data_IF_444565087667
#
_entry.id   IF_444565087667
#
_cell.length_a   1.000
_cell.length_b   1.000
_cell.length_c   1.000
_cell.angle_alpha   90.00
_cell.angle_beta   90.00
_cell.angle_gamma   90.00
#
_symmetry.space_group_name_H-M   'P 1'
#
loop_
_entity.id
_entity.type
_entity.pdbx_description
1 polymer ?
#
# COMPACT_ATOMS: atom_id res chain seq x y z
N UNK A 1 9.33 29.48 46.85
CA UNK A 1 8.19 28.78 46.17
C UNK A 1 8.12 27.50 45.59
N UNK A 2 7.38 26.83 45.48
CA UNK A 2 7.95 25.65 45.33
C UNK A 2 7.56 25.42 44.07
N UNK A 3 8.33 24.62 43.42
CA UNK A 3 8.65 24.47 41.64
C UNK A 3 7.65 23.62 41.28
N UNK A 4 6.87 24.02 40.58
CA UNK A 4 5.74 22.95 39.76
C UNK A 4 6.51 22.05 39.38
N UNK A 5 6.35 20.39 39.48
CA UNK A 5 7.19 19.47 38.65
C UNK A 5 6.63 19.64 37.10
N UNK A 6 7.45 19.99 36.26
CA UNK A 6 7.31 20.49 34.37
C UNK A 6 6.27 18.92 34.36
N UNK A 7 5.11 18.94 33.44
CA UNK A 7 3.86 17.99 33.13
C UNK A 7 5.08 16.82 32.05
N UNK A 8 4.96 16.14 32.51
CA UNK A 8 5.49 14.87 31.70
C UNK A 8 5.07 14.45 30.16
N UNK A 9 5.70 14.22 29.59
CA UNK A 9 5.05 13.90 28.11
C UNK A 9 4.47 12.62 28.18
N UNK A 10 3.39 12.43 27.22
CA UNK A 10 1.98 11.01 27.37
C UNK A 10 3.09 10.10 26.25
N UNK A 11 3.48 9.20 26.62
CA UNK A 11 3.73 7.85 25.64
C UNK A 11 2.35 7.02 25.87
N UNK A 12 1.68 6.84 24.98
CA UNK A 12 0.47 6.59 24.51
C UNK A 12 -0.10 4.98 24.15
N UNK A 13 -0.04 3.83 24.82
CA UNK A 13 -0.25 3.15 24.40
C UNK A 13 -1.73 2.17 23.79
N UNK A 14 -1.36 1.97 22.83
CA UNK A 14 -2.85 1.43 21.96
C UNK A 14 -2.62 -0.10 21.69
N UNK A 15 -3.72 -0.56 21.62
CA UNK A 15 -3.82 -2.30 21.48
C UNK A 15 -5.17 -3.20 21.83
N UNK A 16 -5.17 -4.50 21.70
CA UNK A 16 -5.93 -5.16 22.50
C UNK A 16 -6.67 -4.35 23.53
N UNK A 17 -7.98 -4.35 23.82
CA UNK A 17 -8.70 -4.21 25.32
C UNK A 17 -9.30 -5.91 25.22
N UNK A 18 -8.92 -6.36 26.15
CA UNK A 18 -9.52 -8.24 26.55
C UNK A 18 -10.74 -7.54 27.64
N UNK A 19 -11.38 -8.67 28.22
CA UNK A 19 -11.82 -8.79 29.64
C UNK A 19 -10.75 -9.51 30.37
N UNK A 20 -11.04 -9.42 31.56
CA UNK A 20 -10.31 -10.03 32.46
C UNK A 20 -9.89 -11.25 32.33
N UNK A 21 -8.16 -11.92 32.17
CA UNK A 21 -7.73 -13.31 31.88
C UNK A 21 -7.92 -13.80 30.83
N UNK A 22 -8.49 -12.83 29.70
CA UNK A 22 -8.37 -13.27 28.86
C UNK A 22 -6.74 -13.41 27.56
N UNK A 23 -6.60 -14.21 26.92
CA UNK A 23 -5.66 -14.09 26.17
C UNK A 23 -5.19 -12.61 25.88
N UNK A 24 -5.90 -11.85 24.85
CA UNK A 24 -5.52 -10.22 24.53
C UNK A 24 -4.81 -9.80 25.96
N UNK A 25 -5.97 -9.64 26.95
CA UNK A 25 -5.78 -9.13 28.30
C UNK A 25 -4.13 -9.37 28.69
N UNK A 26 -3.46 -10.94 28.97
CA UNK A 26 -2.58 -11.66 29.36
C UNK A 26 -1.01 -10.79 28.71
N UNK A 27 -1.65 -10.43 26.83
CA UNK A 27 -0.71 -10.22 26.08
C UNK A 27 -0.71 -8.79 26.46
N UNK A 28 -1.34 -8.01 26.06
CA UNK A 28 -1.40 -6.47 26.48
C UNK A 28 -0.42 -5.90 27.78
N UNK A 29 -0.60 -6.57 28.97
CA UNK A 29 -0.16 -6.89 30.22
C UNK A 29 1.69 -6.86 30.07
N UNK A 30 1.49 -8.00 29.65
CA UNK A 30 3.02 -8.71 29.04
C UNK A 30 3.69 -7.56 27.88
N UNK A 31 2.95 -6.82 26.92
CA UNK A 31 3.76 -5.81 26.54
C UNK A 31 4.17 -4.57 27.02
N UNK A 32 3.34 -4.36 27.66
CA UNK A 32 3.20 -3.27 28.47
C UNK A 32 4.11 -3.57 29.64
N UNK A 33 3.87 -4.08 30.69
CA UNK A 33 5.09 -4.34 32.02
C UNK A 33 5.91 -4.88 31.48
N UNK A 34 6.21 -5.50 30.78
CA UNK A 34 7.89 -6.32 30.43
C UNK A 34 8.77 -6.06 29.32
N UNK A 35 7.90 -5.07 28.43
CA UNK A 35 8.71 -4.50 27.36
C UNK A 35 8.84 -2.74 27.69
N UNK A 36 7.55 -2.20 27.51
CA UNK A 36 7.35 -0.59 27.46
C UNK A 36 7.77 -0.09 28.48
N UNK A 37 7.13 -0.43 30.17
CA UNK A 37 7.33 0.30 31.28
C UNK A 37 9.06 0.48 31.54
N UNK A 38 9.68 -0.92 31.63
CA UNK A 38 11.02 -0.62 31.24
C UNK A 38 11.83 -0.08 30.90
N UNK A 39 11.65 0.39 29.93
CA UNK A 39 12.40 0.97 28.77
C UNK A 39 12.20 2.19 28.87
N UNK A 40 10.67 2.90 29.31
CA UNK A 40 10.55 4.07 29.73
C UNK A 40 10.91 4.27 31.08
N UNK A 41 10.39 3.88 32.04
CA UNK A 41 11.38 3.91 33.61
C UNK A 41 13.07 3.80 34.04
N UNK A 42 13.38 3.54 32.91
CA UNK A 42 14.96 3.42 32.91
C UNK A 42 15.99 4.61 31.91
N UNK A 43 15.17 4.72 30.69
CA UNK A 43 15.67 5.80 29.99
C UNK A 43 14.85 7.06 29.72
N UNK A 44 13.77 7.23 29.79
CA UNK A 44 13.03 8.39 29.46
C UNK A 44 11.40 9.21 31.07
N UNK A 45 12.55 9.35 32.08
CA UNK A 45 11.84 9.39 32.95
C UNK A 45 10.73 10.79 32.99
N UNK A 46 11.57 11.69 31.79
CA UNK A 46 10.19 13.05 31.35
C UNK A 46 9.00 12.18 30.65
N UNK A 47 8.67 11.16 30.22
CA UNK A 47 7.62 10.08 29.79
C UNK A 47 7.24 9.78 31.21
N UNK A 48 5.18 9.71 30.79
CA UNK A 48 4.36 8.76 31.42
C UNK A 48 3.84 7.89 30.50
N UNK A 49 3.61 7.15 30.89
CA UNK A 49 3.05 5.90 29.52
C UNK A 49 1.73 5.29 30.01
N UNK A 50 0.71 5.13 29.34
CA UNK A 50 -0.35 5.37 29.76
C UNK A 50 -1.39 4.34 29.01
N UNK A 51 -2.10 3.34 29.20
CA UNK A 51 -2.43 2.26 28.16
C UNK A 51 -3.87 2.64 28.37
N UNK A 52 -4.55 3.10 26.88
CA UNK A 52 -6.22 3.15 26.91
C UNK A 52 -6.83 2.77 27.74
N UNK A 53 -6.79 1.67 28.68
CA UNK A 53 -7.92 0.39 29.14
C UNK A 53 -7.81 1.42 30.85
N UNK A 54 -6.28 1.85 31.16
CA UNK A 54 -6.23 2.62 32.60
C UNK A 54 -6.59 3.73 32.94
N UNK A 55 -7.30 4.38 31.78
CA UNK A 55 -7.99 5.92 31.90
C UNK A 55 -8.64 5.64 32.73
N UNK A 56 -8.64 6.41 34.18
CA UNK A 56 -10.39 6.37 35.08
C UNK A 56 -10.92 7.48 35.61
N UNK A 57 -10.74 8.06 34.47
CA UNK A 57 -11.39 9.75 34.43
C UNK A 57 -12.69 9.81 33.71
N UNK A 58 -13.47 10.16 34.71
CA UNK A 58 -15.11 10.11 34.26
C UNK A 58 -15.51 10.77 33.13
N UNK A 59 -16.05 10.37 31.95
CA UNK A 59 -15.96 10.47 30.90
C UNK A 59 -16.60 9.59 29.78
N UNK A 60 -16.76 10.06 28.49
CA UNK A 60 -17.61 8.92 27.64
C UNK A 60 -15.59 8.04 26.99
N UNK A 61 -15.29 6.97 27.10
CA UNK A 61 -13.90 6.07 26.76
C UNK A 61 -13.15 6.31 25.65
N UNK A 62 -14.32 6.75 24.68
CA UNK A 62 -14.02 7.09 23.19
C UNK A 62 -13.59 8.59 22.77
N UNK A 63 -13.69 9.63 24.24
CA UNK A 63 -13.90 10.96 24.10
C UNK A 63 -12.09 11.00 24.27
N UNK A 64 -11.89 10.17 25.63
CA UNK A 64 -10.51 10.40 26.78
C UNK A 64 -9.32 10.10 25.33
N UNK A 65 -9.82 8.00 24.98
CA UNK A 65 -9.08 7.84 23.96
C UNK A 65 -8.44 8.70 22.94
N UNK A 66 -8.97 9.24 22.31
CA UNK A 66 -8.80 10.56 21.22
C UNK A 66 -8.37 11.74 21.46
N UNK A 67 -8.61 12.37 22.82
CA UNK A 67 -8.14 13.03 23.33
C UNK A 67 -6.60 12.59 23.59
N UNK A 68 -6.38 11.77 24.03
CA UNK A 68 -4.98 11.00 24.47
C UNK A 68 -4.08 10.47 23.48
N UNK A 69 -4.71 10.47 21.99
CA UNK A 69 -4.07 9.78 20.95
C UNK A 69 -3.66 11.72 19.87
N UNK A 70 -4.74 12.48 20.33
CA UNK A 70 -3.91 13.86 20.07
C UNK A 70 -3.04 14.77 20.81
N UNK A 71 -2.88 14.76 21.85
CA UNK A 71 -2.40 15.43 22.72
C UNK A 71 -0.65 14.53 22.92
N UNK A 72 -0.41 12.95 23.19
CA UNK A 72 0.32 12.18 23.58
C UNK A 72 1.78 12.45 22.23
N UNK A 73 2.87 12.95 23.21
CA UNK A 73 4.39 13.04 22.40
C UNK A 73 4.36 11.59 21.47
N UNK A 74 4.21 10.82 22.17
CA UNK A 74 4.35 9.43 21.24
C UNK A 74 3.27 7.89 21.30
N UNK A 75 2.94 7.34 20.40
CA UNK A 75 2.20 6.49 20.61
C UNK A 75 2.94 5.35 20.18
N UNK A 76 2.44 4.16 21.24
CA UNK A 76 3.22 2.69 20.71
C UNK A 76 1.89 2.01 20.13
N UNK A 77 1.69 1.43 19.11
CA UNK A 77 0.55 0.51 18.90
C UNK A 77 0.99 -1.01 19.06
N UNK A 78 0.17 -2.36 19.26
CA UNK A 78 0.09 -3.23 19.38
C UNK A 78 -0.09 -3.75 18.56
N UNK A 79 0.44 -4.13 17.44
CA UNK A 79 -0.52 -5.10 15.96
C UNK A 79 -0.92 -6.59 16.22
N UNK A 80 -0.33 -7.32 17.61
CA UNK A 80 -0.33 -8.96 17.97
C UNK A 80 -1.82 -8.73 17.32
N UNK A 81 -2.77 -8.46 17.94
CA UNK A 81 -3.99 -9.38 17.57
C UNK A 81 -4.89 -9.08 16.81
N UNK A 82 -4.71 -8.06 15.81
CA UNK A 82 -5.45 -7.23 14.38
C UNK A 82 -6.54 -6.79 14.78
N UNK A 83 -6.55 -5.72 16.33
CA UNK A 83 -7.50 -5.72 17.24
C UNK A 83 -7.80 -4.36 16.00
N UNK A 84 -9.42 -4.29 15.71
CA UNK A 84 -9.71 -3.40 14.58
C UNK A 84 -9.66 -2.16 15.28
N UNK A 85 -9.93 -1.66 16.72
CA UNK A 85 -9.48 -0.57 17.35
C UNK A 85 -8.41 0.39 17.38
N UNK A 86 -7.46 -0.68 17.18
CA UNK A 86 -5.69 -0.55 17.41
C UNK A 86 -5.78 0.37 15.92
N UNK A 87 -6.24 -0.34 14.65
CA UNK A 87 -6.07 0.40 13.46
C UNK A 87 -6.92 1.70 13.46
N UNK A 88 -7.93 1.80 13.38
CA UNK A 88 -8.79 2.76 14.31
C UNK A 88 -7.57 4.22 14.20
N UNK A 89 -7.34 3.89 15.86
CA UNK A 89 -6.20 4.65 16.52
C UNK A 89 -5.45 4.79 15.60
N UNK A 90 -4.47 4.41 15.31
CA UNK A 90 -3.41 4.15 14.25
C UNK A 90 -3.58 5.53 12.95
N UNK A 91 -5.24 5.44 12.33
CA UNK A 91 -5.76 6.02 11.22
C UNK A 91 -5.60 7.76 12.19
N UNK A 92 -6.06 7.27 13.20
CA UNK A 92 -6.26 9.30 13.73
C UNK A 92 -4.73 9.82 13.57
N UNK A 93 -3.98 8.43 14.66
CA UNK A 93 -2.75 9.10 14.90
C UNK A 93 -2.01 9.53 13.45
N UNK A 94 -1.96 8.89 12.27
CA UNK A 94 -1.70 9.16 10.92
C UNK A 94 -1.93 10.82 10.81
N UNK A 95 -3.26 11.08 10.96
CA UNK A 95 -3.71 12.26 10.58
C UNK A 95 -3.14 13.53 11.11
N UNK A 96 -2.92 13.22 12.65
CA UNK A 96 -2.50 14.15 13.21
C UNK A 96 -0.79 14.43 13.31
N UNK A 97 -0.10 13.59 12.57
CA UNK A 97 1.60 13.87 12.11
C UNK A 97 2.32 13.74 13.09
N UNK A 98 2.23 12.99 14.14
CA UNK A 98 2.77 12.99 15.38
C UNK A 98 3.47 11.38 15.48
N UNK A 99 4.58 10.90 16.00
CA UNK A 99 5.36 10.36 16.13
C UNK A 99 4.50 8.73 16.86
N UNK A 100 4.94 7.25 15.88
CA UNK A 100 4.00 6.45 16.63
C UNK A 100 5.10 5.24 15.88
N UNK A 101 4.89 4.37 17.13
CA UNK A 101 6.02 3.28 16.88
C UNK A 101 4.86 1.65 16.86
N UNK A 102 5.07 0.85 15.62
CA UNK A 102 4.09 -0.37 15.66
C UNK A 102 5.34 -1.26 16.66
N UNK A 103 4.60 -2.37 17.34
CA UNK A 103 4.97 -3.79 17.68
C UNK A 103 4.11 -4.54 17.75
N UNK A 104 4.69 -6.10 17.00
CA UNK A 104 3.71 -7.19 17.31
C UNK A 104 4.30 -8.29 17.73
N UNK A 105 3.81 -9.55 18.09
CA UNK A 105 4.39 -10.80 18.54
C UNK A 105 4.89 -11.47 17.33
N UNK A 106 6.11 -11.99 17.23
CA UNK A 106 6.09 -13.38 16.25
C UNK A 106 5.47 -14.23 15.55
N UNK A 107 5.33 -14.11 14.36
CA UNK A 107 4.33 -15.17 13.72
C UNK A 107 2.89 -14.00 13.25
N UNK A 108 2.78 -13.22 13.67
CA UNK A 108 1.85 -12.08 13.16
C UNK A 108 1.89 -11.38 12.11
N UNK A 109 0.57 -11.81 11.00
CA UNK A 109 0.86 -11.39 9.82
C UNK A 109 0.30 -10.00 9.57
N UNK A 110 0.86 -8.78 9.43
CA UNK A 110 0.18 -7.45 9.37
C UNK A 110 -0.44 -7.56 8.33
N UNK A 111 -1.58 -6.61 8.14
CA UNK A 111 -1.94 -6.14 7.16
C UNK A 111 -1.46 -5.38 6.27
N UNK A 112 -1.65 -5.95 4.80
CA UNK A 112 -0.63 -4.72 3.69
C UNK A 112 -0.55 -3.04 4.20
N UNK A 113 -1.86 -2.38 4.58
CA UNK A 113 -1.83 -1.50 4.29
C UNK A 113 -1.35 -0.26 5.51
N UNK A 114 -0.37 -1.68 6.34
CA UNK A 114 0.41 -0.83 7.58
C UNK A 114 2.25 -1.56 7.40
N UNK A 115 1.64 -2.30 6.75
CA UNK A 115 2.88 -3.70 6.47
C UNK A 115 4.10 -2.81 5.74
N UNK A 116 4.10 -1.65 5.14
CA UNK A 116 4.97 -0.84 4.76
C UNK A 116 5.88 0.15 5.97
N UNK A 117 5.14 -0.38 6.89
CA UNK A 117 5.19 0.78 8.39
C UNK A 117 6.41 -0.09 8.78
N UNK A 118 7.93 0.15 9.42
CA UNK A 118 8.88 -0.69 10.33
C UNK A 118 8.11 -0.86 11.77
N UNK A 119 7.80 -2.27 12.05
CA UNK A 119 7.50 -2.57 12.94
C UNK A 119 8.63 -3.41 14.14
N UNK A 120 8.27 -3.47 15.29
CA UNK A 120 9.49 -4.13 16.47
C UNK A 120 8.69 -5.50 16.58
N UNK A 121 9.26 -6.70 16.48
CA UNK A 121 8.67 -7.96 16.16
C UNK A 121 9.58 -8.10 17.44
N UNK A 122 8.38 -8.85 18.20
CA UNK A 122 8.68 -8.77 19.63
C UNK A 122 8.41 -10.83 19.81
N UNK A 123 9.42 -11.58 20.83
CA UNK A 123 8.70 -13.24 20.95
C UNK A 123 9.06 -13.31 22.71
N UNK A 124 8.02 -14.14 23.13
CA UNK A 124 8.08 -14.40 24.49
C UNK A 124 8.78 -15.72 24.69
N UNK A 125 9.69 -16.40 23.51
CA UNK A 125 9.67 -17.21 23.84
C UNK A 125 10.92 -17.62 24.86
N UNK A 126 11.95 -16.72 25.18
CA UNK A 126 13.23 -17.22 25.48
C UNK A 126 13.48 -15.58 26.31
N UNK A 127 13.99 -15.54 27.47
CA UNK A 127 14.54 -13.90 28.22
C UNK A 127 15.47 -13.02 27.54
N UNK A 128 15.89 -13.79 26.69
CA UNK A 128 16.77 -12.80 25.51
C UNK A 128 15.73 -11.81 24.01
N UNK A 129 14.86 -12.81 23.47
CA UNK A 129 13.96 -12.08 22.82
C UNK A 129 13.09 -10.97 23.81
N UNK A 130 12.54 -11.09 24.91
CA UNK A 130 12.40 -9.51 25.86
C UNK A 130 13.73 -8.62 25.51
N UNK A 131 14.45 -8.92 25.84
CA UNK A 131 15.66 -8.01 25.95
C UNK A 131 15.98 -6.84 24.90
N UNK A 132 16.05 -8.16 24.11
CA UNK A 132 16.32 -8.01 22.08
C UNK A 132 15.27 -6.80 22.00
N UNK A 133 13.85 -7.30 21.79
CA UNK A 133 13.07 -5.89 22.29
C UNK A 133 12.69 -4.85 23.01
N UNK A 134 13.17 -4.57 24.29
CA UNK A 134 13.60 -4.05 25.05
C UNK A 134 14.65 -2.72 24.15
N UNK A 135 15.89 -3.02 23.43
CA UNK A 135 16.89 -2.87 22.84
C UNK A 135 16.21 -1.89 21.73
N UNK A 136 15.76 -2.69 20.99
CA UNK A 136 14.66 -2.06 19.80
C UNK A 136 13.88 -1.36 20.00
N UNK A 137 12.80 -1.36 21.22
CA UNK A 137 12.45 0.23 21.52
C UNK A 137 13.24 1.06 21.71
N UNK A 138 13.99 0.69 22.50
CA UNK A 138 14.71 2.34 23.02
C UNK A 138 15.23 3.01 21.52
N UNK A 139 15.84 2.15 20.89
CA UNK A 139 16.44 2.47 19.85
C UNK A 139 15.11 3.55 18.81
N UNK A 140 14.36 2.95 18.97
CA UNK A 140 13.00 3.32 18.02
C UNK A 140 12.06 4.56 18.69
N UNK A 141 12.65 4.99 20.28
CA UNK A 141 12.17 6.30 20.84
C UNK A 141 12.54 7.35 20.66
N UNK A 142 14.13 6.87 20.48
CA UNK A 142 14.91 7.76 20.77
C UNK A 142 15.00 8.41 19.84
N UNK A 143 14.61 8.00 18.20
CA UNK A 143 15.00 8.34 16.86
C UNK A 143 13.56 8.86 17.21
N UNK A 144 12.46 8.51 17.45
CA UNK A 144 11.05 8.96 17.04
C UNK A 144 10.93 10.18 17.89
N UNK A 145 11.32 10.63 19.08
CA UNK A 145 11.84 11.94 19.96
C UNK A 145 12.72 13.03 19.34
N UNK A 146 13.63 12.37 18.28
CA UNK A 146 14.37 14.23 18.02
C UNK A 146 13.70 15.12 17.66
N UNK A 147 14.60 16.41 17.74
CA UNK A 147 13.21 17.36 17.42
C UNK A 147 13.24 17.57 15.98
N UNK A 148 14.28 17.34 15.21
CA UNK A 148 14.22 16.98 13.47
C UNK A 148 13.43 15.98 12.91
N UNK A 149 12.39 14.53 13.90
CA UNK A 149 12.17 13.73 13.61
C UNK A 149 11.20 13.92 12.80
N UNK A 150 10.62 13.53 11.35
CA UNK A 150 9.89 13.88 10.56
C UNK A 150 9.52 12.53 10.03
N UNK A 151 7.63 12.83 10.27
CA UNK A 151 6.83 11.94 10.70
C UNK A 151 6.44 11.20 9.12
N UNK A 152 6.82 10.33 8.91
CA UNK A 152 6.16 9.91 7.58
C UNK A 152 5.51 8.57 7.70
N UNK A 153 4.28 8.75 7.10
CA UNK A 153 2.74 8.16 7.43
C UNK A 153 2.14 8.07 6.11
N UNK A 154 1.13 7.27 5.65
CA UNK A 154 0.68 7.43 4.11
C UNK A 154 -0.65 8.92 3.95
N UNK A 155 -0.41 9.48 5.22
CA UNK A 155 -1.37 10.67 5.35
C UNK A 155 -0.36 11.98 5.03
N UNK A 156 0.43 11.56 5.53
CA UNK A 156 1.86 12.50 5.24
C UNK A 156 2.44 12.77 3.64
N UNK A 157 2.80 11.64 3.67
CA UNK A 157 2.89 11.46 2.13
C UNK A 157 2.28 12.00 1.20
N UNK A 158 0.71 11.52 1.28
CA UNK A 158 -0.50 11.60 0.28
C UNK A 158 -0.93 13.71 0.24
N UNK A 159 -0.56 13.65 1.15
CA UNK A 159 -0.68 15.57 2.01
C UNK A 159 0.43 16.31 0.74
N UNK A 160 1.85 15.54 1.17
CA UNK A 160 2.96 15.85 0.66
C UNK A 160 2.76 16.57 -0.55
N UNK A 161 2.15 14.88 -1.52
CA UNK A 161 1.67 14.98 -3.01
C UNK A 161 1.24 16.02 -3.23
N UNK A 162 -0.06 16.13 -2.74
CA UNK A 162 -1.19 17.02 -2.90
C UNK A 162 -0.75 18.35 -3.14
N UNK A 163 -0.11 19.19 -1.71
CA UNK A 163 0.74 20.37 -1.68
C UNK A 163 1.18 20.47 -2.88
N UNK A 164 2.23 19.51 -2.64
CA UNK A 164 3.34 20.12 -4.36
C UNK A 164 2.65 19.92 -5.23
N UNK A 165 1.77 19.32 -5.72
CA UNK A 165 0.94 19.81 -6.78
C UNK A 165 0.24 21.04 -7.28
N UNK A 166 0.01 21.52 -5.94
CA UNK A 166 -0.81 22.85 -5.75
C UNK A 166 0.25 23.73 -5.99
N UNK A 167 1.56 23.92 -5.26
CA UNK A 167 2.00 25.04 -4.62
C UNK A 167 3.70 24.70 -5.95
N UNK A 168 3.83 23.95 -6.27
CA UNK A 168 4.81 23.89 -7.28
C UNK A 168 5.28 24.74 -8.71
N UNK A 169 6.13 25.38 -8.80
CA UNK A 169 6.60 25.90 -9.80
C UNK A 169 6.82 25.43 -10.87
N UNK A 170 6.40 26.49 -12.20
CA UNK A 170 6.70 26.04 -13.77
C UNK A 170 7.63 24.86 -13.55
N UNK A 171 8.71 25.09 -13.46
CA UNK A 171 9.75 24.35 -13.57
C UNK A 171 9.88 22.88 -12.21
N UNK A 172 9.36 23.06 -11.28
CA UNK A 172 9.48 21.61 -10.85
C UNK A 172 8.47 20.64 -10.94
N UNK A 173 7.36 21.32 -11.70
CA UNK A 173 6.84 20.60 -12.48
C UNK A 173 6.61 19.85 -13.89
N UNK A 174 7.84 20.50 -14.51
CA UNK A 174 8.78 20.29 -15.84
C UNK A 174 9.80 19.28 -15.17
N UNK A 175 10.28 19.19 -13.93
CA UNK A 175 10.95 17.88 -13.45
C UNK A 175 10.17 16.92 -12.81
N UNK A 176 8.96 16.97 -12.41
CA UNK A 176 8.41 15.86 -11.66
C UNK A 176 7.77 14.96 -13.04
N UNK A 177 7.46 15.86 -13.84
CA UNK A 177 7.15 15.22 -14.92
C UNK A 177 8.17 14.30 -15.81
N UNK A 178 9.17 15.40 -15.90
CA UNK A 178 10.28 14.38 -16.81
C UNK A 178 11.16 13.12 -15.33
N UNK A 179 10.67 13.31 -14.70
CA UNK A 179 10.49 12.60 -13.68
C UNK A 179 10.27 10.89 -13.98
N UNK A 180 8.77 10.98 -13.86
CA UNK A 180 7.54 10.16 -14.49
C UNK A 180 8.01 9.52 -15.69
N UNK A 181 8.27 10.22 -17.06
CA UNK A 181 9.39 9.83 -18.05
C UNK A 181 10.29 9.10 -17.91
N UNK A 182 10.91 9.10 -16.95
CA UNK A 182 12.46 8.71 -16.48
C UNK A 182 11.72 6.86 -15.49
N UNK A 183 11.15 6.79 -14.51
CA UNK A 183 10.46 6.23 -14.07
C UNK A 183 9.41 4.75 -14.91
N UNK A 184 8.26 5.97 -15.78
CA UNK A 184 7.80 5.16 -16.73
C UNK A 184 9.05 3.99 -18.03
N UNK A 185 9.82 4.81 -18.43
CA UNK A 185 11.31 3.87 -18.75
C UNK A 185 11.94 3.05 -17.98
N UNK A 186 12.24 3.42 -16.83
CA UNK A 186 12.89 2.28 -15.84
C UNK A 186 11.69 0.95 -15.81
N UNK A 187 10.43 1.53 -14.96
CA UNK A 187 9.71 0.27 -15.04
C UNK A 187 9.74 -0.59 -16.63
N UNK A 188 9.61 -0.17 -17.74
CA UNK A 188 10.20 -0.68 -18.98
C UNK A 188 11.32 -1.54 -18.93
N UNK A 189 12.42 -0.86 -18.80
CA UNK A 189 13.56 -1.99 -18.43
C UNK A 189 13.85 -2.81 -17.47
N UNK A 190 12.86 -2.32 -16.15
CA UNK A 190 13.14 -3.52 -15.10
C UNK A 190 12.43 -4.55 -15.59
N UNK A 191 11.25 -4.82 -16.47
CA UNK A 191 10.62 -5.34 -17.03
C UNK A 191 11.43 -6.23 -18.04
N UNK A 192 12.40 -5.67 -18.57
CA UNK A 192 13.20 -6.71 -19.43
C UNK A 192 14.05 -6.88 -18.80
N UNK A 193 14.65 -6.44 -17.29
CA UNK A 193 15.74 -7.14 -16.90
C UNK A 193 15.20 -8.38 -15.95
N UNK A 194 14.15 -8.15 -15.23
CA UNK A 194 13.41 -9.50 -14.44
C UNK A 194 13.26 -10.59 -15.03
N UNK A 195 13.04 -10.20 -16.37
CA UNK A 195 12.56 -10.97 -17.46
C UNK A 195 14.11 -11.79 -18.24
N UNK A 196 15.09 -12.29 -17.31
CA UNK A 196 16.15 -12.95 -18.20
C UNK A 196 15.75 -13.70 -19.12
N UNK A 197 16.16 -14.00 -20.32
CA UNK A 197 15.23 -14.54 -21.51
C UNK A 197 15.19 -16.11 -21.13
N UNK A 198 13.56 -16.20 -21.05
CA UNK A 198 12.69 -17.32 -21.32
C UNK A 198 11.56 -16.57 -21.57
N UNK A 199 11.35 -16.57 -23.40
CA UNK A 199 10.01 -16.55 -23.94
C UNK A 199 8.92 -17.50 -23.48
N UNK A 200 8.49 -17.56 -22.50
CA UNK A 200 7.37 -18.19 -22.43
C UNK A 200 6.72 -17.57 -21.69
N UNK A 201 5.05 -17.31 -21.64
CA UNK A 201 3.89 -17.60 -20.68
C UNK A 201 4.36 -17.23 -19.01
N UNK A 202 3.51 -15.36 -18.88
CA UNK A 202 2.89 -15.25 -16.88
C UNK A 202 2.54 -14.14 -17.36
N UNK A 203 1.14 -14.21 -17.25
CA UNK A 203 0.60 -14.09 -15.56
C UNK A 203 0.27 -12.74 -15.28
N UNK A 204 -0.77 -12.03 -16.05
CA UNK A 204 -1.52 -10.77 -15.68
C UNK A 204 -1.82 -10.97 -14.42
N UNK A 205 -1.22 -9.85 -13.58
CA UNK A 205 -1.58 -9.39 -12.40
C UNK A 205 -2.34 -8.60 -12.73
N UNK A 206 -3.57 -8.54 -11.46
CA UNK A 206 -5.09 -7.75 -11.52
C UNK A 206 -5.21 -6.54 -11.31
N UNK A 207 -4.57 -6.05 -10.13
CA UNK A 207 -4.93 -5.10 -9.21
C UNK A 207 -4.41 -3.36 -9.16
N UNK A 208 -4.56 -2.99 -10.43
CA UNK A 208 -3.80 -1.80 -10.93
C UNK A 208 -4.41 -1.08 -12.28
N UNK A 209 -5.71 -0.48 -12.64
CA UNK A 209 -6.62 -0.43 -13.78
C UNK A 209 -6.66 0.91 -13.44
N UNK A 210 -5.81 1.88 -13.97
CA UNK A 210 -6.37 3.13 -14.42
C UNK A 210 -6.63 3.31 -16.39
N UNK A 211 -8.08 3.89 -16.63
CA UNK A 211 -8.35 3.72 -18.00
C UNK A 211 -7.92 4.81 -19.01
N UNK A 212 -8.37 4.49 -20.08
CA UNK A 212 -7.78 5.46 -21.26
C UNK A 212 -6.47 5.20 -22.13
N UNK A 213 -6.55 3.45 -22.71
CA UNK A 213 -4.97 2.52 -22.98
C UNK A 213 -5.11 2.87 -24.93
N UNK A 214 -6.73 3.34 -25.60
CA UNK A 214 -6.91 2.52 -27.55
C UNK A 214 -6.08 4.13 -27.86
N UNK A 215 -6.09 5.10 -27.25
CA UNK A 215 -5.56 6.42 -28.00
C UNK A 215 -4.01 5.97 -27.69
N UNK A 216 -3.59 5.92 -27.06
CA UNK A 216 -2.09 5.62 -26.75
C UNK A 216 -1.54 4.77 -26.85
N UNK A 217 -1.89 3.66 -27.17
CA UNK A 217 -1.79 2.33 -28.32
C UNK A 217 -1.26 2.73 -29.56
N UNK A 218 -2.52 3.20 -29.93
CA UNK A 218 -2.63 4.15 -31.60
C UNK A 218 -1.01 4.95 -31.78
N UNK A 219 -0.57 5.46 -30.86
CA UNK A 219 0.20 6.52 -30.92
C UNK A 219 1.26 6.07 -30.97
N UNK A 220 1.70 4.58 -30.57
CA UNK A 220 2.99 3.94 -30.82
C UNK A 220 3.22 3.23 -32.04
N UNK A 221 5.08 3.97 -32.59
CA UNK A 221 4.76 3.52 -33.94
C UNK A 221 5.21 2.08 -34.69
N UNK A 222 4.81 1.78 -35.49
CA UNK A 222 4.70 0.23 -35.76
C UNK A 222 4.53 -0.94 -34.87
N UNK A 223 2.68 -1.11 -34.32
CA UNK A 223 1.57 -1.62 -33.65
C UNK A 223 0.46 -1.65 -34.08
N UNK A 224 0.06 -2.92 -34.36
CA UNK A 224 -1.43 -3.03 -35.21
C UNK A 224 -2.74 -3.51 -33.11
N UNK A 225 -3.09 -2.79 -33.44
CA UNK A 225 -4.36 -2.17 -32.12
C UNK A 225 -5.46 -3.42 -32.22
N UNK A 226 -5.77 -4.85 -31.75
CA UNK A 226 -7.03 -5.31 -32.09
C UNK A 226 -8.03 -5.57 -30.63
N UNK A 227 -9.08 -4.15 -30.94
CA UNK A 227 -9.57 -3.80 -29.80
C UNK A 227 -11.16 -5.13 -29.57
N UNK A 228 -11.25 -5.98 -28.84
CA UNK A 228 -12.50 -7.02 -28.48
C UNK A 228 -13.11 -6.71 -27.47
N UNK A 229 -14.46 -6.24 -27.37
CA UNK A 229 -15.61 -5.66 -26.64
C UNK A 229 -16.10 -6.74 -26.36
N UNK A 230 -16.59 -7.01 -25.43
CA UNK A 230 -17.95 -7.63 -24.54
C UNK A 230 -19.57 -6.81 -24.95
N UNK A 231 -20.04 -7.40 -25.19
CA UNK A 231 -21.48 -6.45 -25.43
C UNK A 231 -22.52 -7.32 -24.50
N UNK A 232 -22.75 -8.21 -24.41
CA UNK A 232 -23.13 -9.04 -23.38
C UNK A 232 -22.92 -9.03 -21.85
N UNK A 233 -23.73 -8.91 -21.05
CA UNK A 233 -23.47 -8.38 -19.54
C UNK A 233 -23.50 -9.84 -18.55
N UNK A 234 -23.56 -11.04 -19.53
CA UNK A 234 -24.13 -12.29 -18.92
C UNK A 234 -22.43 -12.59 -18.69
N UNK A 235 -21.44 -12.17 -19.13
CA UNK A 235 -20.19 -12.98 -19.18
C UNK A 235 -19.32 -12.37 -18.07
N UNK A 236 -18.49 -13.12 -17.15
CA UNK A 236 -17.67 -12.44 -16.38
C UNK A 236 -16.22 -12.17 -16.44
N UNK A 237 -16.09 -10.90 -16.25
CA UNK A 237 -14.68 -10.44 -16.74
C UNK A 237 -13.46 -11.49 -17.09
N UNK A 238 -13.23 -12.54 -16.22
CA UNK A 238 -12.47 -13.60 -16.02
C UNK A 238 -12.54 -14.43 -17.12
N UNK A 239 -13.53 -14.51 -16.88
CA UNK A 239 -13.83 -15.64 -18.31
C UNK A 239 -13.98 -15.09 -19.82
N UNK A 240 -14.32 -13.72 -19.68
CA UNK A 240 -13.82 -12.88 -21.29
C UNK A 240 -12.16 -12.73 -21.61
N UNK A 241 -11.32 -12.44 -20.64
CA UNK A 241 -10.07 -12.42 -20.16
C UNK A 241 -9.28 -13.76 -21.01
N UNK A 242 -9.71 -14.25 -20.48
CA UNK A 242 -9.27 -15.99 -20.58
C UNK A 242 -9.45 -16.08 -21.94
N UNK A 243 -10.87 -16.19 -22.63
CA UNK A 243 -11.18 -15.88 -23.96
C UNK A 243 -10.57 -15.55 -25.14
N UNK A 244 -10.29 -14.27 -24.74
CA UNK A 244 -9.63 -13.49 -25.58
C UNK A 244 -8.05 -13.90 -25.57
N UNK A 245 -7.73 -14.36 -24.33
CA UNK A 245 -6.21 -14.70 -24.40
C UNK A 245 -6.12 -15.44 -25.25
N UNK A 246 -6.91 -17.09 -25.38
CA UNK A 246 -6.73 -18.20 -25.98
C UNK A 246 -6.94 -18.23 -27.48
N UNK A 247 -7.78 -16.84 -27.73
CA UNK A 247 -7.68 -16.43 -28.89
C UNK A 247 -6.91 -15.85 -29.66
N UNK A 248 -6.17 -15.14 -28.90
CA UNK A 248 -4.70 -14.32 -29.40
C UNK A 248 -3.47 -15.34 -29.50
N UNK A 249 -3.50 -15.77 -28.29
CA UNK A 249 -2.30 -17.26 -28.52
C UNK A 249 -2.92 -18.36 -29.90
N UNK A 250 -3.93 -18.25 -30.33
CA UNK A 250 -4.38 -19.04 -31.83
C UNK A 250 -3.84 -18.05 -32.57
N UNK A 251 -3.70 -16.88 -32.77
CA UNK A 251 -3.44 -15.89 -34.20
C UNK A 251 -2.06 -15.48 -34.17
N UNK A 252 -1.48 -14.84 -33.41
CA UNK A 252 0.01 -14.59 -32.79
C UNK A 252 1.00 -15.22 -32.42
N UNK A 253 2.47 -15.10 -32.30
CA UNK A 253 3.20 -15.63 -32.08
C UNK A 253 3.94 -14.76 -30.42
N UNK A 254 3.63 -13.52 -30.36
CA UNK A 254 3.77 -12.70 -30.15
C UNK A 254 2.47 -11.24 -29.55
N UNK A 255 2.55 -11.43 -28.33
CA UNK A 255 1.10 -10.21 -28.31
C UNK A 255 1.14 -9.94 -27.02
N UNK A 256 0.79 -8.00 -26.82
CA UNK A 256 0.01 -7.77 -25.48
C UNK A 256 -1.33 -7.53 -25.38
N UNK A 257 -2.24 -8.02 -24.10
CA UNK A 257 -3.11 -7.99 -23.97
C UNK A 257 -3.17 -6.92 -22.88
N UNK A 258 -4.15 -5.70 -22.82
CA UNK A 258 -4.14 -4.29 -22.05
C UNK A 258 -6.05 -4.38 -22.18
N UNK A 259 -6.53 -4.13 -20.71
CA UNK A 259 -7.44 -3.66 -20.89
C UNK A 259 -7.87 -2.41 -20.74
N UNK A 260 -8.66 -2.06 -22.00
CA UNK A 260 -9.01 -0.50 -22.71
C UNK A 260 -9.73 0.30 -21.78
N UNK A 261 -10.64 -0.40 -20.25
CA UNK A 261 -11.74 0.42 -19.77
C UNK A 261 -11.38 -0.33 -18.08
N UNK A 262 -11.89 0.24 -17.33
CA UNK A 262 -11.89 0.06 -15.98
C UNK A 262 -12.41 -1.34 -15.48
N UNK A 263 -13.66 -1.46 -16.61
CA UNK A 263 -15.16 -2.61 -16.72
C UNK A 263 -14.39 -3.77 -16.85
N UNK A 264 -12.92 -4.04 -17.52
CA UNK A 264 -12.33 -5.30 -18.14
C UNK A 264 -13.22 -6.09 -19.34
N UNK A 265 -14.01 -5.26 -19.85
CA UNK A 265 -15.02 -5.73 -20.86
C UNK A 265 -14.36 -5.13 -22.32
N UNK A 266 -13.68 -4.35 -21.95
CA UNK A 266 -12.90 -4.46 -23.60
C UNK A 266 -11.61 -4.42 -23.41
N UNK A 267 -11.02 -5.56 -24.08
CA UNK A 267 -9.45 -5.88 -24.04
C UNK A 267 -8.82 -5.63 -25.71
N UNK A 268 -7.32 -4.88 -25.51
CA UNK A 268 -6.73 -4.75 -26.29
C UNK A 268 -5.43 -5.45 -26.85
N UNK A 269 -5.16 -6.43 -27.88
CA UNK A 269 -4.62 -6.80 -28.52
C UNK A 269 -3.98 -6.34 -29.00
N UNK A 270 -2.12 -6.01 -28.67
CA UNK A 270 -1.18 -4.93 -29.45
C UNK A 270 -0.08 -6.51 -29.74
N UNK A 271 -0.15 -5.81 -31.34
CA UNK A 271 1.31 -6.76 -32.10
C UNK A 271 1.70 -6.03 -32.97
N UNK A 272 3.08 -6.46 -32.78
CA UNK A 272 3.96 -5.89 -34.28
C UNK A 272 3.71 -5.57 -35.56
N UNK A 273 3.71 -4.39 -36.12
CA UNK A 273 3.21 -3.89 -37.37
C UNK A 273 3.78 -4.73 -38.44
N UNK A 274 3.70 -6.01 -39.07
CA UNK A 274 4.04 -7.01 -40.04
C UNK A 274 2.83 -7.40 -40.88
N UNK A 275 3.44 -7.83 -42.11
CA UNK A 275 2.56 -8.31 -43.49
C UNK A 275 1.47 -8.81 -43.18
N UNK A 276 2.42 -10.11 -42.23
CA UNK A 276 1.81 -11.20 -41.85
C UNK A 276 0.75 -10.84 -40.48
N UNK A 277 1.19 -10.44 -39.52
CA UNK A 277 0.27 -9.44 -38.72
C UNK A 277 -0.86 -8.99 -38.97
N UNK A 278 -0.81 -7.85 -40.10
CA UNK A 278 -2.12 -7.44 -40.48
C UNK A 278 -3.11 -8.40 -41.37
N UNK A 279 -2.41 -9.28 -42.03
CA UNK A 279 -3.33 -10.21 -42.58
C UNK A 279 -3.98 -11.06 -41.29
N UNK A 280 -3.22 -11.24 -40.33
CA UNK A 280 -3.94 -12.25 -38.53
C UNK A 280 -4.72 -11.38 -37.90
N UNK A 281 -4.69 -10.65 -38.78
CA UNK A 281 -5.22 -9.22 -37.32
C UNK A 281 -6.86 -9.34 -38.30
N UNK A 282 -7.05 -9.14 -39.68
CA UNK A 282 -7.84 -9.33 -40.24
C UNK A 282 -8.72 -10.73 -40.24
N UNK A 283 -8.37 -11.46 -40.35
CA UNK A 283 -8.39 -12.69 -39.73
C UNK A 283 -9.82 -13.02 -38.79
N UNK A 284 -8.54 -12.21 -37.25
CA UNK A 284 -8.91 -12.96 -36.29
C UNK A 284 -10.36 -11.83 -35.79
N UNK A 285 -10.69 -10.61 -36.66
CA UNK A 285 -11.77 -10.13 -36.59
C UNK A 285 -12.42 -10.55 -37.31
N UNK A 286 -12.85 -11.29 -38.56
CA UNK A 286 -13.30 -12.64 -39.33
C UNK A 286 -14.33 -13.14 -38.55
N UNK A 287 -12.99 -13.87 -37.72
CA UNK A 287 -13.25 -15.55 -37.25
C UNK A 287 -14.02 -14.93 -35.75
N UNK A 288 -13.78 -14.05 -34.82
CA UNK A 288 -14.37 -13.47 -33.67
C UNK A 288 -15.07 -12.19 -33.39
N UNK A 289 -15.53 -12.13 -34.58
CA UNK A 289 -16.78 -10.93 -34.47
C UNK A 289 -17.96 -11.33 -34.33
N UNK A 290 -18.91 -11.44 -33.53
CA UNK A 290 -20.18 -12.09 -33.44
C UNK A 290 -21.20 -10.84 -32.99
N UNK A 291 -22.45 -11.10 -32.51
CA UNK A 291 -23.47 -10.59 -31.85
C UNK A 291 -23.06 -10.55 -30.58
N UNK A 292 -22.74 -10.68 -29.76
CA UNK A 292 -21.94 -10.39 -28.72
C UNK A 292 -21.13 -10.48 -28.33
N UNK A 293 -20.13 -10.25 -29.48
CA UNK A 293 -18.38 -9.68 -29.60
C UNK A 293 -18.07 -9.18 -30.24
N UNK A 294 -17.65 -7.42 -29.76
CA UNK A 294 -17.00 -6.34 -31.21
C UNK A 294 -15.48 -6.83 -31.35
N UNK A 295 -15.15 -6.79 -32.44
CA UNK A 295 -13.52 -7.40 -32.56
C UNK A 295 -13.30 -5.72 -33.55
N UNK A 296 -12.46 -4.97 -33.37
CA UNK A 296 -12.15 -3.80 -34.23
C UNK A 296 -10.34 -3.51 -34.41
N UNK A 297 -9.76 -3.48 -35.50
CA UNK A 297 -8.32 -3.33 -35.94
C UNK A 297 -8.24 -1.92 -36.42
N UNK A 298 -7.20 -1.56 -35.68
CA UNK A 298 -6.58 -0.38 -35.54
C UNK A 298 -5.27 -0.07 -36.57
N UNK A 299 -4.71 0.19 -37.80
CA UNK A 299 -3.41 0.16 -37.76
C UNK A 299 -2.70 1.73 -37.67
N UNK A 300 -1.78 1.96 -37.13
CA UNK A 300 -0.40 3.01 -37.11
C UNK A 300 -0.98 3.87 -38.28
N UNK A 301 -1.42 4.99 -38.24
CA UNK A 301 -1.06 6.33 -39.42
C UNK A 301 0.02 6.11 -40.01
N UNK A 302 0.00 5.97 -41.46
CA UNK A 302 0.96 6.02 -42.52
C UNK A 302 1.57 7.64 -42.24
N UNK A 303 2.89 7.81 -41.78
CA UNK A 303 3.49 9.61 -42.05
C UNK A 303 2.91 10.06 -43.22
#
# INVERSE_FOLDING_TARGET
>A
MAIKPAKKKLCFVVGPIGDDDSDDRIHADWLLEDIITPVFDEHFEDFEVTRADKISNPGQITSQVITSLLDAELVIADLTTLNPNAFYEIGIRHTIQKPIIHMHLEGQRIPFDIAPFRSIKFSRRRPVDIRGARTALLAAVQEATKDDHEVDNPVTFSRGKVEFEKTATPTERLLTDQIGDVRARLEFIEGYVAGGVTISRNTINYDSFEGSNVNRLLALPRKIAIVVRARSRNMSVNTFLKMVDEWASKAFESFNLEPSDQTGREIVISVSDTREHRGRAEMFRETYHTKEIQVSVGYPKDE
#
